data_IF_568141429445
#
_entry.id   IF_568141429445
#
_cell.length_a   1.000
_cell.length_b   1.000
_cell.length_c   1.000
_cell.angle_alpha   90.00
_cell.angle_beta   90.00
_cell.angle_gamma   90.00
#
_symmetry.space_group_name_H-M   'P 1'
#
loop_
_entity.id
_entity.type
_entity.pdbx_description
1 polymer ?
#
# COMPACT_ATOMS: atom_id res chain seq x y z
N UNK A 1 -9.85 20.04 -0.12
CA UNK A 1 -8.55 19.83 -0.13
C UNK A 1 -8.67 18.34 1.06
N UNK A 2 -8.31 17.42 0.55
CA UNK A 2 -8.12 16.13 1.15
C UNK A 2 -6.73 16.08 2.03
N UNK A 3 -6.88 15.62 3.28
CA UNK A 3 -5.66 15.06 3.70
C UNK A 3 -5.18 14.05 3.66
N UNK A 4 -3.95 13.26 3.88
CA UNK A 4 -3.63 12.03 3.68
C UNK A 4 -4.12 11.15 4.87
N UNK A 5 -4.74 11.58 5.82
CA UNK A 5 -5.28 11.05 6.58
C UNK A 5 -6.77 10.57 5.87
N UNK A 6 -7.23 11.18 5.41
CA UNK A 6 -9.04 10.65 4.77
C UNK A 6 -8.18 9.78 3.88
N UNK A 7 -7.61 10.08 2.92
CA UNK A 7 -6.84 8.98 2.14
C UNK A 7 -6.65 7.80 2.56
N UNK A 8 -6.05 7.55 3.80
CA UNK A 8 -5.74 6.05 4.71
C UNK A 8 -6.83 5.64 5.14
N UNK A 9 -7.56 6.29 5.59
CA UNK A 9 -8.98 5.88 6.23
C UNK A 9 -10.02 5.22 5.22
N UNK A 10 -9.69 6.10 3.92
CA UNK A 10 -10.68 5.58 2.41
C UNK A 10 -9.74 3.87 2.39
N UNK A 11 -8.85 4.02 1.91
CA UNK A 11 -7.62 2.48 1.97
C UNK A 11 -7.88 0.96 2.95
N UNK A 12 -8.02 2.10 4.01
CA UNK A 12 -8.09 0.88 5.05
C UNK A 12 -9.33 0.69 5.44
N UNK A 13 -10.92 1.50 4.72
CA UNK A 13 -12.13 0.98 4.38
C UNK A 13 -12.42 -0.39 3.53
N UNK A 14 -11.45 0.47 1.95
CA UNK A 14 -11.32 -0.51 1.43
C UNK A 14 -10.69 -1.82 0.77
N UNK A 15 -9.90 -1.67 1.47
CA UNK A 15 -8.55 -3.08 2.27
C UNK A 15 -9.50 -4.34 2.02
N UNK A 16 -8.96 -5.19 1.03
CA UNK A 16 -9.79 -6.63 1.20
C UNK A 16 -10.80 -6.43 0.14
N UNK A 17 -11.35 -5.33 -0.26
CA UNK A 17 -12.16 -5.45 -1.22
C UNK A 17 -11.97 -6.11 -3.00
N UNK A 18 -12.31 -7.22 -2.83
CA UNK A 18 -12.59 -8.26 -4.44
C UNK A 18 -11.71 -7.46 -5.79
N UNK A 19 -10.60 -8.43 -6.48
CA UNK A 19 -10.80 -7.76 -7.78
C UNK A 19 -11.69 -8.12 -8.75
N UNK A 20 -12.49 -7.29 -9.06
CA UNK A 20 -13.94 -7.49 -9.94
C UNK A 20 -12.91 -6.57 -11.29
N UNK A 21 -12.77 -7.46 -12.46
CA UNK A 21 -12.80 -6.53 -14.09
C UNK A 21 -14.03 -5.41 -14.24
N UNK A 22 -13.48 -4.21 -14.13
CA UNK A 22 -14.64 -2.99 -14.49
C UNK A 22 -15.53 -2.57 -13.28
N UNK A 23 -15.05 -3.34 -12.01
CA UNK A 23 -15.90 -2.68 -10.83
C UNK A 23 -15.66 -1.34 -10.55
N UNK A 24 -16.37 -0.36 -9.91
CA UNK A 24 -16.60 0.26 -9.40
C UNK A 24 -17.15 0.95 -8.08
N UNK A 25 -17.54 -0.53 -7.09
CA UNK A 25 -18.26 -0.56 -6.11
C UNK A 25 -17.26 -1.20 -4.74
N UNK A 26 -17.69 -1.01 -3.57
CA UNK A 26 -17.59 -1.81 -2.49
C UNK A 26 -17.47 -3.22 -2.79
N UNK A 27 -18.60 -3.94 -3.23
CA UNK A 27 -18.75 -5.19 -3.87
C UNK A 27 -17.32 -5.38 -4.91
N UNK A 28 -16.46 -4.56 -5.53
CA UNK A 28 -15.32 -5.45 -6.00
C UNK A 28 -14.57 -4.11 -7.23
N UNK A 29 -13.42 -4.03 -7.43
CA UNK A 29 -12.73 -3.07 -8.33
C UNK A 29 -11.53 -3.80 -8.65
N UNK A 30 -11.10 -3.10 -9.88
CA UNK A 30 -9.85 -3.69 -10.97
C UNK A 30 -8.75 -2.78 -10.25
N UNK A 31 -7.71 -3.20 -10.80
CA UNK A 31 -6.44 -2.27 -10.45
C UNK A 31 -6.83 -0.44 -11.31
N UNK A 32 -7.08 -0.17 -12.05
CA UNK A 32 -7.48 1.12 -12.75
C UNK A 32 -8.89 1.66 -11.61
N UNK A 33 -9.92 0.16 -11.48
CA UNK A 33 -11.18 1.36 -10.47
C UNK A 33 -10.83 2.07 -9.02
N UNK A 34 -9.69 1.20 -8.69
CA UNK A 34 -9.27 1.51 -6.92
C UNK A 34 -8.18 2.81 -7.33
N UNK A 35 -7.40 3.37 -8.11
CA UNK A 35 -6.32 3.88 -9.04
C UNK A 35 -7.80 5.48 -9.08
N UNK A 36 -8.69 4.93 -9.45
CA UNK A 36 -9.64 5.92 -9.27
C UNK A 36 -10.10 6.59 -8.38
N UNK A 37 -10.55 5.57 -7.04
CA UNK A 37 -10.95 5.68 -6.22
C UNK A 37 -10.06 7.09 -5.52
N UNK A 38 -8.77 6.59 -5.00
CA UNK A 38 -7.66 7.50 -4.48
C UNK A 38 -7.33 8.62 -5.53
N UNK A 39 -7.65 8.82 -6.73
CA UNK A 39 -7.59 10.15 -7.53
C UNK A 39 -7.89 11.30 -7.70
N UNK A 40 -9.69 10.56 -7.46
CA UNK A 40 -10.76 11.19 -6.69
C UNK A 40 -10.87 11.84 -5.94
N UNK A 41 -10.73 10.86 -4.56
CA UNK A 41 -10.77 11.16 -3.15
C UNK A 41 -9.32 12.44 -2.63
N UNK A 42 -8.00 12.02 -3.17
CA UNK A 42 -7.20 13.05 -3.66
C UNK A 42 -7.55 14.61 -4.19
N UNK A 43 -8.42 14.55 -5.17
CA UNK A 43 -8.77 15.67 -5.77
C UNK A 43 -10.39 16.43 -5.91
N UNK A 44 -10.89 16.26 -4.72
CA UNK A 44 -11.90 16.49 -3.84
C UNK A 44 -13.41 16.04 -4.66
N UNK A 45 -13.07 15.11 -5.47
CA UNK A 45 -14.50 14.47 -6.29
C UNK A 45 -15.07 13.08 -5.68
N UNK A 46 -16.22 13.11 -6.34
CA UNK A 46 -16.85 11.55 -5.79
C UNK A 46 -16.26 10.50 -6.34
N UNK A 47 -15.91 9.56 -5.15
CA UNK A 47 -14.82 8.24 -5.17
C UNK A 47 -15.25 7.46 -6.10
N UNK A 48 -16.68 7.25 -6.51
CA UNK A 48 -17.20 6.15 -6.82
C UNK A 48 -18.09 7.02 -8.83
N UNK A 49 -18.71 6.04 -9.33
CA UNK A 49 -19.16 6.90 -10.61
C UNK A 49 -18.32 7.80 -11.69
N UNK A 50 -17.17 8.08 -11.37
CA UNK A 50 -15.85 9.16 -11.62
C UNK A 50 -14.78 7.82 -11.97
N UNK A 51 -14.56 6.60 -12.83
CA UNK A 51 -13.97 6.05 -13.36
C UNK A 51 -12.98 5.84 -13.99
N UNK A 52 -11.92 6.01 -14.12
CA UNK A 52 -10.98 5.96 -15.89
C UNK A 52 -10.11 4.22 -15.81
N UNK A 53 -9.64 4.09 -17.03
CA UNK A 53 -8.73 2.78 -16.72
C UNK A 53 -8.02 2.80 -16.89
N UNK A 54 -6.92 2.12 -17.15
CA UNK A 54 -5.42 2.32 -18.12
C UNK A 54 -5.25 2.85 -19.17
N UNK A 55 -5.93 2.56 -20.42
CA UNK A 55 -6.78 3.43 -21.48
C UNK A 55 -6.90 4.78 -21.68
N UNK A 56 -7.26 5.44 -20.94
CA UNK A 56 -7.88 6.90 -20.51
C UNK A 56 -7.44 7.59 -19.44
N UNK A 57 -5.94 7.09 -18.84
CA UNK A 57 -5.75 7.40 -17.44
C UNK A 57 -4.40 8.57 -17.52
N UNK A 58 -3.99 9.04 -18.66
CA UNK A 58 -3.07 9.76 -18.58
C UNK A 58 -3.79 10.96 -18.86
N UNK A 59 -5.03 11.03 -19.77
CA UNK A 59 -6.45 12.08 -20.00
C UNK A 59 -6.76 12.73 -18.52
N UNK A 60 -6.97 11.78 -18.02
CA UNK A 60 -7.46 11.41 -17.00
C UNK A 60 -6.98 12.07 -15.25
N UNK A 61 -5.56 11.93 -15.51
CA UNK A 61 -4.72 12.19 -14.31
C UNK A 61 -4.39 13.52 -14.54
N UNK A 62 -4.32 14.15 -15.53
CA UNK A 62 -4.00 15.58 -16.51
C UNK A 62 -5.27 16.58 -16.22
N UNK A 63 -6.38 16.29 -16.40
CA UNK A 63 -7.65 17.01 -16.00
C UNK A 63 -8.05 16.88 -14.40
N UNK A 64 -7.46 16.40 -13.68
CA UNK A 64 -7.26 15.77 -12.25
C UNK A 64 -5.87 16.85 -11.44
N UNK A 65 -5.38 17.52 -12.30
CA UNK A 65 -3.77 18.26 -12.11
C UNK A 65 -2.86 17.44 -11.51
N UNK A 66 -2.85 16.14 -12.30
CA UNK A 66 -1.28 15.56 -12.24
C UNK A 66 -0.78 16.14 -13.02
N UNK A 67 1.12 15.83 -12.66
CA UNK A 67 2.07 16.58 -13.80
C UNK A 67 2.93 15.36 -13.75
N UNK A 68 3.35 15.42 -15.37
CA UNK A 68 4.52 14.37 -15.97
C UNK A 68 5.50 13.76 -14.87
N UNK A 69 5.91 12.32 -14.02
CA UNK A 69 6.71 12.17 -13.73
C UNK A 69 6.36 11.48 -12.22
N UNK A 70 7.16 11.78 -11.34
CA UNK A 70 7.34 10.98 -9.68
C UNK A 70 7.38 12.53 -8.90
N UNK A 71 7.37 12.91 -7.64
CA UNK A 71 7.44 13.72 -6.71
C UNK A 71 7.58 12.67 -5.23
N UNK A 72 8.45 13.03 -4.31
CA UNK A 72 8.61 12.69 -2.83
C UNK A 72 7.58 13.95 -2.45
N UNK A 73 7.02 12.93 -1.36
CA UNK A 73 5.99 13.70 -0.52
C UNK A 73 4.67 13.75 -1.78
N UNK A 74 3.89 13.12 -2.52
CA UNK A 74 3.41 13.50 -3.65
C UNK A 74 2.08 12.25 -3.78
N UNK A 75 1.28 12.20 -4.06
CA UNK A 75 0.29 11.13 -4.91
C UNK A 75 1.27 10.45 -5.91
N UNK A 76 1.56 9.38 -6.06
CA UNK A 76 2.23 8.82 -7.36
C UNK A 76 1.44 7.95 -8.09
N UNK A 77 1.13 7.69 -9.29
CA UNK A 77 0.31 7.11 -9.86
C UNK A 77 1.32 6.33 -11.33
N UNK A 78 1.27 4.97 -11.44
CA UNK A 78 2.41 4.43 -12.43
C UNK A 78 1.63 3.48 -12.79
N UNK A 79 1.78 3.35 -14.23
CA UNK A 79 0.92 2.28 -14.99
C UNK A 79 1.52 1.68 -16.34
N UNK A 80 1.13 0.77 -17.24
CA UNK A 80 1.18 0.53 -18.20
C UNK A 80 0.57 -0.18 -18.80
N UNK A 81 0.40 -0.58 -20.07
CA UNK A 81 -0.98 -0.96 -21.12
C UNK A 81 -1.90 -2.01 -19.85
N UNK A 82 -2.13 -2.39 -19.20
CA UNK A 82 -2.82 -3.34 -18.35
C UNK A 82 -2.64 -3.02 -17.13
N UNK A 83 -1.86 -2.91 -16.29
CA UNK A 83 -1.77 -2.18 -14.98
C UNK A 83 -2.09 -1.24 -14.46
N UNK A 84 -2.16 -0.70 -13.51
CA UNK A 84 -2.14 0.97 -12.66
C UNK A 84 -1.93 0.21 -11.21
N UNK A 85 -1.18 0.71 -10.29
CA UNK A 85 -1.00 1.00 -8.59
C UNK A 85 -0.62 2.60 -8.89
N UNK A 86 -0.96 2.71 -7.51
CA UNK A 86 -0.51 4.33 -6.56
C UNK A 86 0.80 4.01 -5.10
N UNK A 87 1.17 5.08 -5.29
CA UNK A 87 2.19 5.51 -4.35
C UNK A 87 1.57 6.61 -3.05
N UNK A 88 1.62 6.55 -2.23
CA UNK A 88 0.97 7.66 -1.37
C UNK A 88 1.84 8.48 -0.84
N UNK A 89 1.48 9.84 -1.00
CA UNK A 89 2.35 10.56 -0.42
C UNK A 89 3.20 10.14 1.05
N UNK A 90 3.07 9.57 1.81
CA UNK A 90 3.84 8.83 2.39
C UNK A 90 4.69 7.62 1.96
N UNK A 91 4.75 7.41 0.73
CA UNK A 91 5.10 6.12 0.04
C UNK A 91 4.54 5.23 0.42
N UNK A 92 3.44 5.27 0.92
CA UNK A 92 2.86 3.78 0.96
C UNK A 92 2.42 3.62 -0.02
N UNK A 93 2.45 2.10 -0.69
CA UNK A 93 2.37 1.89 -2.07
C UNK A 93 0.60 0.90 -1.53
N UNK A 94 -0.21 1.12 -2.66
CA UNK A 94 -1.58 0.09 -2.59
C UNK A 94 -1.90 0.07 -4.25
N UNK A 95 -2.68 -1.14 -4.16
CA UNK A 95 -2.58 -1.77 -5.58
C UNK A 95 -3.28 -2.49 -5.42
N UNK A 96 -4.58 -2.98 -6.26
CA UNK A 96 -5.58 -3.89 -6.36
C UNK A 96 -5.28 -5.36 -7.12
N UNK A 97 -4.49 -5.79 -7.87
CA UNK A 97 -4.27 -7.20 -8.53
C UNK A 97 -3.73 -8.05 -7.88
N UNK A 98 -2.20 -7.84 -7.54
CA UNK A 98 -0.95 -8.59 -7.39
C UNK A 98 -1.14 -9.78 -5.98
N UNK A 99 -2.73 -9.39 -5.06
CA UNK A 99 -3.00 -10.47 -4.23
C UNK A 99 -4.67 -10.49 -4.30
N UNK A 100 -5.67 -10.34 -5.44
CA UNK A 100 -6.82 -10.55 -6.01
C UNK A 100 -7.91 -9.72 -5.47
N UNK A 101 -7.40 -8.09 -4.47
CA UNK A 101 -7.95 -7.00 -3.94
C UNK A 101 -7.11 -6.15 -3.99
N UNK A 102 -8.08 -5.33 -3.05
CA UNK A 102 -7.51 -3.65 -2.97
C UNK A 102 -6.53 -4.33 -1.27
N UNK A 103 -5.40 -4.16 -1.33
CA UNK A 103 -4.26 -3.78 -0.77
C UNK A 103 -3.36 -3.04 -0.41
N UNK A 104 -2.41 -2.50 0.83
CA UNK A 104 -1.69 -2.48 0.89
C UNK A 104 -0.18 -3.04 1.04
N UNK A 105 0.92 -2.62 0.36
CA UNK A 105 2.04 -3.20 0.15
C UNK A 105 2.06 -3.65 -1.43
N UNK A 106 3.88 -3.99 -1.79
CA UNK A 106 4.14 -3.89 -2.99
C UNK A 106 5.28 -2.87 -3.56
N UNK A 107 5.27 -3.06 -4.91
CA UNK A 107 6.24 -1.49 -5.29
C UNK A 107 5.14 -0.92 -5.91
N UNK A 108 3.87 -0.93 -5.88
CA UNK A 108 3.20 0.70 -5.90
C UNK A 108 3.55 1.33 -6.93
N UNK A 109 2.93 2.60 -7.31
CA UNK A 109 3.86 3.03 -8.66
C UNK A 109 5.19 3.23 -9.37
N UNK A 110 5.70 2.03 -8.40
CA UNK A 110 7.33 2.56 -8.47
C UNK A 110 7.69 0.79 -8.70
N UNK A 111 6.64 0.15 -9.97
CA UNK A 111 6.72 -1.52 -10.15
C UNK A 111 7.65 -1.03 -11.35
N UNK A 112 8.21 -2.02 -11.50
CA UNK A 112 9.56 -2.10 -13.10
C UNK A 112 9.05 -1.78 -14.08
N UNK A 113 7.41 -2.64 -14.26
CA UNK A 113 7.03 -2.50 -15.31
C UNK A 113 6.04 -1.45 -16.02
N UNK A 114 6.06 -0.37 -15.44
CA UNK A 114 5.60 1.03 -15.83
C UNK A 114 6.10 1.82 -16.29
N UNK A 115 5.58 2.06 -17.29
CA UNK A 115 6.12 2.87 -18.61
C UNK A 115 5.50 4.12 -18.45
N UNK A 116 4.50 4.30 -17.59
CA UNK A 116 3.82 5.97 -17.34
C UNK A 116 3.69 6.43 -15.87
N UNK A 117 4.23 7.62 -15.49
CA UNK A 117 4.09 7.94 -14.03
C UNK A 117 3.55 9.65 -14.18
N UNK A 118 2.61 9.41 -12.96
CA UNK A 118 2.26 11.40 -13.32
C UNK A 118 2.35 11.18 -11.68
N UNK A 119 2.48 12.15 -11.19
CA UNK A 119 2.18 12.67 -9.77
C UNK A 119 1.24 14.26 -9.29
N UNK A 120 0.52 13.96 -8.29
CA UNK A 120 -0.29 15.22 -7.98
C UNK A 120 0.58 15.83 -6.83
N UNK A 121 1.07 16.84 -6.53
CA UNK A 121 1.68 17.07 -5.24
C UNK A 121 0.91 17.23 -4.04
N UNK A 122 0.91 17.06 -2.59
CA UNK A 122 -0.38 16.68 -1.47
C UNK A 122 0.76 17.80 -0.33
N UNK A 123 0.16 18.92 0.07
CA UNK A 123 1.27 19.57 1.59
C UNK A 123 1.23 18.13 2.22
N UNK A 124 2.59 18.05 2.66
CA UNK A 124 2.61 17.28 4.07
C UNK A 124 1.97 17.81 5.18
N UNK A 125 1.43 16.42 5.33
CA UNK A 125 0.53 16.35 7.14
C UNK A 125 0.62 17.79 7.72
N UNK A 126 -0.14 19.01 7.68
CA UNK A 126 -0.42 19.72 8.69
C UNK A 126 -0.68 20.85 8.34
N UNK A 127 -0.77 21.59 6.91
CA UNK A 127 -1.63 23.06 5.95
C UNK A 127 -2.71 22.69 5.72
N UNK A 128 -3.61 21.90 6.20
CA UNK A 128 -5.22 21.93 6.36
C UNK A 128 -5.63 21.39 6.98
N UNK A 129 -5.27 22.21 8.12
CA UNK A 129 -6.56 21.80 9.72
C UNK A 129 -7.78 21.80 8.86
N UNK A 130 -8.81 20.84 9.20
CA UNK A 130 -9.88 20.53 8.70
C UNK A 130 -10.73 21.86 9.45
N UNK A 131 -10.99 22.41 8.99
CA UNK A 131 -11.99 23.95 8.99
C UNK A 131 -13.33 23.56 9.59
N UNK A 132 -13.90 22.86 10.67
CA UNK A 132 -15.29 22.52 11.30
C UNK A 132 -15.36 21.09 11.67
N UNK A 133 -14.47 20.58 12.75
CA UNK A 133 -15.12 20.10 13.62
C UNK A 133 -15.53 20.72 15.08
N UNK A 134 -17.17 20.62 15.06
CA UNK A 134 -17.56 21.45 16.01
C UNK A 134 -17.40 20.93 17.67
N UNK A 135 -16.48 21.76 18.42
CA UNK A 135 -16.49 21.26 19.73
C UNK A 135 -14.99 20.69 20.21
N UNK A 136 -14.25 20.56 20.09
CA UNK A 136 -12.52 20.65 20.29
C UNK A 136 -12.05 22.14 20.65
N UNK A 137 -11.73 22.03 21.79
CA UNK A 137 -11.00 23.72 22.29
C UNK A 137 -9.40 23.35 21.75
N UNK A 138 -8.93 24.57 21.01
CA UNK A 138 -8.19 24.69 20.49
C UNK A 138 -7.09 24.37 21.54
N UNK A 139 -5.18 23.50 21.10
CA UNK A 139 -4.56 23.97 21.98
C UNK A 139 -4.08 24.85 22.53
N UNK A 140 -3.49 24.82 24.19
CA UNK A 140 -3.38 25.80 24.46
C UNK A 140 -1.76 26.53 23.85
N UNK A 141 -1.60 28.30 23.83
CA UNK A 141 -0.62 28.79 23.40
C UNK A 141 0.97 28.17 23.61
N UNK A 142 0.82 27.38 24.77
CA UNK A 142 2.13 27.35 24.93
C UNK A 142 2.47 25.46 25.28
N UNK A 143 1.82 24.85 24.36
CA UNK A 143 2.41 23.33 23.70
C UNK A 143 3.89 23.44 23.22
N UNK A 144 4.96 22.96 23.61
CA UNK A 144 6.16 22.86 23.24
C UNK A 144 6.01 22.20 21.87
N UNK A 145 7.06 22.46 20.93
CA UNK A 145 6.87 21.95 19.43
C UNK A 145 6.67 20.65 19.46
N UNK A 146 6.68 19.63 18.79
CA UNK A 146 6.87 17.80 19.03
C UNK A 146 8.78 18.16 18.60
N UNK A 147 9.65 17.27 19.48
CA UNK A 147 11.22 17.08 19.47
C UNK A 147 10.91 16.32 17.51
N UNK A 148 12.43 17.29 16.99
CA UNK A 148 12.32 16.61 15.93
C UNK A 148 13.06 15.61 15.57
N UNK A 149 12.80 15.13 14.37
CA UNK A 149 13.14 13.54 14.09
C UNK A 149 13.88 12.91 13.80
N UNK A 150 15.30 13.90 14.41
CA UNK A 150 16.27 13.85 13.69
C UNK A 150 17.38 13.13 15.04
N UNK A 151 16.28 12.59 16.02
CA UNK A 151 17.89 11.93 16.95
C UNK A 151 17.49 10.43 16.72
N UNK A 152 19.16 9.70 17.08
CA UNK A 152 19.55 8.34 16.48
C UNK A 152 18.86 7.64 17.20
N UNK A 153 18.17 6.62 17.27
CA UNK A 153 17.42 5.46 17.82
C UNK A 153 18.22 5.42 19.12
N UNK A 154 17.73 5.02 20.41
CA UNK A 154 18.16 4.29 21.22
C UNK A 154 18.77 3.30 21.06
N UNK A 155 20.18 2.81 22.02
CA UNK A 155 20.62 1.43 21.24
C UNK A 155 19.67 0.60 22.13
N UNK A 156 19.50 -0.92 21.47
CA UNK A 156 18.68 -1.58 21.89
C UNK A 156 19.31 -2.33 23.24
N UNK A 157 18.12 -2.19 24.79
CA UNK A 157 18.29 -2.70 25.68
C UNK A 157 18.30 -3.86 25.33
N UNK A 158 19.83 -4.71 26.13
CA UNK A 158 19.66 -6.20 25.89
C UNK A 158 18.29 -6.71 27.04
N UNK A 159 17.95 -7.51 26.45
CA UNK A 159 16.71 -8.18 27.63
C UNK A 159 17.99 -9.28 28.44
N UNK A 160 17.21 -9.38 29.73
CA UNK A 160 17.69 -9.46 30.87
C UNK A 160 17.73 -11.32 30.65
N UNK A 161 19.35 -11.61 30.98
CA UNK A 161 19.34 -13.29 30.69
C UNK A 161 19.13 -13.78 32.03
N UNK A 162 17.82 -14.65 31.72
CA UNK A 162 17.03 -15.74 32.60
C UNK A 162 17.80 -16.66 32.22
N UNK A 163 18.41 -17.40 33.34
CA UNK A 163 18.81 -18.41 33.97
C UNK A 163 17.74 -19.59 33.94
N UNK A 164 17.57 -20.73 33.13
CA UNK A 164 17.26 -21.96 33.45
C UNK A 164 16.10 -22.26 32.64
N UNK A 165 16.14 -22.89 31.32
CA UNK A 165 15.53 -24.06 30.69
C UNK A 165 16.41 -25.26 30.06
N UNK A 166 15.99 -25.66 30.47
CA UNK A 166 17.05 -27.17 29.68
C UNK A 166 16.17 -27.38 28.34
N UNK A 167 17.39 -27.49 27.14
CA UNK A 167 17.11 -27.67 26.12
C UNK A 167 16.46 -28.95 25.82
N UNK A 168 15.57 -28.96 24.91
CA UNK A 168 14.60 -29.98 24.72
C UNK A 168 15.64 -30.69 23.39
N UNK A 169 16.03 -32.17 23.10
CA UNK A 169 17.29 -32.82 22.67
C UNK A 169 16.18 -32.48 21.43
N UNK A 170 17.00 -32.70 19.93
CA UNK A 170 16.93 -32.49 18.73
C UNK A 170 16.21 -33.29 17.80
N UNK A 171 15.31 -33.72 16.68
CA UNK A 171 14.79 -34.91 16.44
C UNK A 171 16.00 -35.06 15.33
N UNK A 172 15.36 -36.76 15.53
CA UNK A 172 16.94 -37.57 15.08
C UNK A 172 16.86 -37.44 13.62
N UNK A 173 17.79 -37.41 12.84
CA UNK A 173 17.91 -37.72 11.24
C UNK A 173 17.20 -38.46 10.40
N UNK A 174 16.62 -38.38 9.75
CA UNK A 174 16.10 -39.56 8.71
C UNK A 174 17.03 -39.71 8.37
N UNK A 175 16.78 -41.91 8.11
CA UNK A 175 17.42 -42.55 7.84
C UNK A 175 18.10 -42.62 6.14
N UNK A 176 18.89 -43.18 5.35
CA UNK A 176 18.70 -43.34 4.31
C UNK A 176 17.91 -44.26 3.68
N UNK A 177 17.46 -43.89 2.24
CA UNK A 177 16.79 -44.70 2.10
C UNK A 177 17.17 -46.41 1.47
N UNK A 178 16.44 -47.35 1.68
CA UNK A 178 17.07 -48.57 1.09
C UNK A 178 16.83 -48.45 -0.46
N UNK A 179 17.20 -49.06 -1.52
CA UNK A 179 16.82 -49.62 -2.63
C UNK A 179 15.88 -50.76 -2.61
N UNK A 180 15.30 -50.73 -3.72
CA UNK A 180 13.98 -51.76 -3.75
C UNK A 180 14.68 -52.86 -3.94
N UNK A 181 13.49 -53.86 -3.51
CA UNK A 181 14.04 -55.40 -4.00
C UNK A 181 13.75 -55.86 -5.25
N UNK A 182 14.88 -56.15 -5.67
CA UNK A 182 15.09 -56.88 -7.48
C UNK A 182 13.89 -58.14 -6.97
N UNK A 183 13.22 -58.03 -8.52
CA UNK A 183 13.00 -58.93 -8.80
C UNK A 183 12.76 -60.53 -8.91
N UNK A 184 12.11 -61.35 -8.47
CA UNK A 184 12.53 -62.65 -8.57
C UNK A 184 12.16 -63.00 -10.01
N UNK A 185 13.68 -63.14 -11.10
CA UNK A 185 13.43 -63.72 -12.05
C UNK A 185 12.62 -64.65 -12.83
N UNK A 186 11.64 -64.70 -13.56
CA UNK A 186 10.72 -65.71 -14.69
C UNK A 186 12.14 -66.23 -15.56
N UNK A 187 12.44 -67.48 -15.23
CA UNK A 187 13.10 -68.07 -16.38
C UNK A 187 12.12 -68.32 -17.52
N UNK A 188 12.73 -68.64 -19.12
CA UNK A 188 12.21 -68.49 -20.30
C UNK A 188 11.70 -70.11 -20.16
#
# INVERSE_FOLDING_TARGET
MIVLASLMSLINQVSGTPYIVGGDSPAGTDCSGLVSWVVNAATDRPIYGNRFNTGNEEAALLSRGFQYGTAPNALVVGWNGGHTAVTLPDGTPVSSCERGGVHVGGAGAYQAGFTHHMFLPMPPDGEGLPMGLPGLPPPPPDAPPPPPLDAPPPPPEAPPVLVGAVAPAPPAAPAPELPPPGDPGIPN
#
